data_IF_169340775322
#
_entry.id   IF_169340775322
#
_cell.length_a   1.000
_cell.length_b   1.000
_cell.length_c   1.000
_cell.angle_alpha   90.00
_cell.angle_beta   90.00
_cell.angle_gamma   90.00
#
_symmetry.space_group_name_H-M   'P 1'
#
loop_
_entity.id
_entity.type
_entity.pdbx_description
1 polymer ?
#
# COMPACT_ATOMS: atom_id res chain seq x y z
N UNK A 1 30.12 71.94 -2.67
CA UNK A 1 28.83 72.38 -2.27
C UNK A 1 27.39 71.76 -2.26
N UNK A 2 27.54 71.06 -1.72
CA UNK A 2 26.08 71.01 -0.16
C UNK A 2 26.22 69.27 -0.08
N UNK A 3 26.19 68.73 1.04
CA UNK A 3 25.96 67.01 1.78
C UNK A 3 23.99 67.71 2.22
N UNK A 4 24.04 66.26 1.94
CA UNK A 4 23.01 66.25 2.74
C UNK A 4 23.08 64.12 2.90
N UNK A 5 22.30 63.54 4.07
CA UNK A 5 22.88 62.42 4.48
C UNK A 5 22.64 60.99 4.38
N UNK A 6 22.75 60.15 3.86
CA UNK A 6 22.25 59.03 4.04
C UNK A 6 21.06 58.70 4.82
N UNK A 7 20.28 57.68 3.85
CA UNK A 7 19.32 56.89 4.75
C UNK A 7 19.29 55.76 4.17
N UNK A 8 19.59 55.04 5.48
CA UNK A 8 19.46 53.03 5.48
C UNK A 8 17.90 52.83 4.59
N UNK A 9 18.22 51.67 3.79
CA UNK A 9 17.03 50.81 3.60
C UNK A 9 16.37 50.06 5.03
N UNK A 10 15.19 50.01 5.62
CA UNK A 10 14.36 49.58 5.84
C UNK A 10 14.33 48.04 5.80
N UNK A 11 14.56 46.73 6.08
CA UNK A 11 14.51 45.92 6.08
C UNK A 11 13.26 45.17 5.38
N UNK A 12 12.94 45.17 4.47
CA UNK A 12 11.60 44.60 4.05
C UNK A 12 11.90 43.06 4.04
N UNK A 13 11.10 42.26 5.15
CA UNK A 13 10.83 40.56 5.66
C UNK A 13 9.68 40.51 4.62
N UNK A 14 10.35 39.88 3.05
CA UNK A 14 9.42 38.93 2.16
C UNK A 14 8.87 38.27 3.43
N UNK A 15 7.52 38.11 3.21
CA UNK A 15 6.96 36.80 3.58
C UNK A 15 6.60 35.81 2.71
N UNK A 16 7.30 34.91 2.94
CA UNK A 16 7.18 33.47 1.81
C UNK A 16 5.85 33.24 1.72
N UNK A 17 4.80 32.86 0.57
CA UNK A 17 3.33 32.66 0.49
C UNK A 17 3.27 31.20 0.51
N UNK A 18 4.05 30.31 1.25
CA UNK A 18 3.91 29.21 1.19
C UNK A 18 3.74 29.05 2.67
N UNK A 19 2.27 29.07 3.26
CA UNK A 19 2.06 28.34 4.48
C UNK A 19 2.43 26.52 4.30
N UNK A 20 3.34 26.04 5.66
CA UNK A 20 3.10 24.52 5.86
C UNK A 20 1.67 24.01 6.01
N UNK A 21 1.27 23.29 5.10
CA UNK A 21 0.03 22.37 5.25
C UNK A 21 -0.02 21.94 6.93
N UNK A 22 -0.96 22.64 7.36
CA UNK A 22 -0.86 22.16 8.96
C UNK A 22 -1.32 21.04 9.07
N UNK A 23 -1.18 20.14 10.40
CA UNK A 23 -1.58 19.28 10.88
C UNK A 23 -3.31 18.91 10.90
N UNK A 24 -4.11 19.66 10.22
CA UNK A 24 -5.34 19.85 9.40
C UNK A 24 -5.40 18.36 8.49
N UNK A 25 -4.39 18.21 8.05
CA UNK A 25 -4.88 17.42 6.92
C UNK A 25 -4.81 15.49 7.09
N UNK A 26 -3.76 15.55 8.12
CA UNK A 26 -3.83 14.06 8.79
C UNK A 26 -5.18 13.91 9.95
N UNK A 27 -5.81 14.97 10.10
CA UNK A 27 -7.31 15.35 10.82
C UNK A 27 -8.40 14.70 9.45
N UNK A 28 -8.29 15.46 8.12
CA UNK A 28 -9.03 14.85 7.06
C UNK A 28 -9.17 13.48 7.01
N UNK A 29 -8.52 12.49 6.62
CA UNK A 29 -8.66 11.39 6.36
C UNK A 29 -9.59 10.76 7.96
N UNK A 30 -9.31 11.06 9.00
CA UNK A 30 -10.28 10.09 10.08
C UNK A 30 -11.67 11.56 9.91
N UNK A 31 -11.77 12.28 9.27
CA UNK A 31 -13.29 12.84 9.18
C UNK A 31 -13.65 12.07 7.55
N UNK A 32 -12.73 12.04 7.23
CA UNK A 32 -13.75 10.66 5.46
C UNK A 32 -14.78 9.48 6.45
N UNK A 33 -14.12 8.81 7.05
CA UNK A 33 -14.42 7.48 7.69
C UNK A 33 -15.65 7.77 8.56
N UNK A 34 -15.82 9.16 9.42
CA UNK A 34 -17.03 9.13 9.52
C UNK A 34 -18.26 9.42 9.02
N UNK A 35 -17.53 9.30 7.51
CA UNK A 35 -19.18 9.76 6.35
C UNK A 35 -19.11 8.33 5.51
N UNK A 36 -18.47 7.51 5.98
CA UNK A 36 -18.23 6.20 5.04
C UNK A 36 -19.85 5.29 5.68
N UNK A 37 -20.31 5.02 4.92
CA UNK A 37 -21.33 3.58 4.84
C UNK A 37 -21.31 2.51 4.21
N UNK A 38 -20.90 1.11 4.35
CA UNK A 38 -20.30 0.07 4.23
C UNK A 38 -21.66 -1.02 4.72
N UNK A 39 -22.65 -0.84 4.75
CA UNK A 39 -23.57 -1.76 5.65
C UNK A 39 -25.02 -0.89 5.60
N UNK A 40 -26.44 -2.21 4.95
CA UNK A 40 -27.67 -1.35 5.60
C UNK A 40 -28.00 -1.20 6.77
N UNK A 41 -27.36 -1.51 8.09
CA UNK A 41 -27.67 -0.86 9.21
C UNK A 41 -27.07 0.77 9.77
N UNK A 42 -25.59 0.28 9.04
CA UNK A 42 -25.47 1.78 8.75
C UNK A 42 -26.25 2.88 8.09
N UNK A 43 -26.25 2.63 6.99
CA UNK A 43 -27.50 3.51 6.22
C UNK A 43 -28.47 3.41 6.81
N UNK A 44 -29.61 3.11 7.43
CA UNK A 44 -30.57 2.63 8.11
C UNK A 44 -30.42 3.54 9.27
N UNK A 45 -29.23 3.38 9.85
CA UNK A 45 -28.82 4.74 10.92
C UNK A 45 -28.72 6.01 10.81
N UNK A 46 -28.13 6.65 9.64
CA UNK A 46 -27.85 7.77 8.94
C UNK A 46 -29.05 8.82 8.56
N UNK A 47 -29.75 7.82 8.18
CA UNK A 47 -31.26 8.48 7.19
C UNK A 47 -32.70 8.24 8.42
N UNK A 48 -31.76 7.94 9.28
CA UNK A 48 -32.92 7.91 10.73
C UNK A 48 -32.71 9.54 11.13
N UNK A 49 -31.72 10.30 11.02
CA UNK A 49 -31.46 11.22 11.01
C UNK A 49 -31.43 12.46 10.37
N UNK A 50 -32.29 13.49 10.02
CA UNK A 50 -32.71 14.89 9.47
C UNK A 50 -31.14 15.61 8.53
N UNK A 51 -31.85 15.90 6.91
CA UNK A 51 -29.92 16.11 6.50
C UNK A 51 -28.97 15.29 6.36
N UNK A 52 -29.38 13.57 6.38
CA UNK A 52 -28.37 12.79 6.96
C UNK A 52 -27.21 12.26 5.87
N UNK A 53 -27.27 12.27 4.63
CA UNK A 53 -26.37 11.59 3.69
C UNK A 53 -25.74 12.82 3.05
N UNK A 54 -25.67 14.23 3.26
CA UNK A 54 -24.85 14.98 2.82
C UNK A 54 -23.73 15.04 2.81
N UNK A 55 -22.74 15.11 1.86
CA UNK A 55 -21.52 14.53 1.86
C UNK A 55 -20.85 12.91 2.58
N UNK A 56 -21.82 12.16 2.38
CA UNK A 56 -21.59 10.95 2.53
C UNK A 56 -20.81 10.16 1.46
N UNK A 57 -19.79 9.21 1.57
CA UNK A 57 -19.55 7.94 0.45
C UNK A 57 -20.89 6.50 0.78
N UNK A 58 -21.69 6.05 0.49
CA UNK A 58 -21.97 4.77 0.06
C UNK A 58 -21.63 4.03 -0.71
N UNK A 59 -21.04 2.72 -0.16
CA UNK A 59 -20.25 2.08 -1.16
C UNK A 59 -20.66 0.42 -0.63
N UNK A 60 -21.27 0.29 -1.95
CA UNK A 60 -21.38 -1.76 -2.36
C UNK A 60 -22.18 -2.25 -1.33
N UNK A 61 -22.95 -1.03 -0.81
CA UNK A 61 -24.63 -1.37 -0.53
C UNK A 61 -25.73 -1.49 -0.92
N UNK A 62 -26.74 -2.81 -0.52
CA UNK A 62 -27.96 -2.78 -1.97
C UNK A 62 -28.83 -1.95 -0.86
N UNK A 63 -29.36 -1.18 -1.51
CA UNK A 63 -30.39 -0.24 -1.76
C UNK A 63 -31.42 -0.23 -2.15
N UNK A 64 -31.93 -1.26 -3.08
CA UNK A 64 -32.97 -1.70 -3.80
C UNK A 64 -34.12 -1.44 -3.29
N UNK A 65 -34.35 -2.03 -1.30
CA UNK A 65 -35.39 -2.05 -0.66
C UNK A 65 -35.25 -0.77 0.01
N UNK A 66 -34.58 0.16 -0.01
CA UNK A 66 -34.54 1.81 0.53
C UNK A 66 -34.97 2.69 -0.03
N UNK A 67 -35.63 2.84 -1.34
CA UNK A 67 -36.26 3.95 -2.42
C UNK A 67 -36.76 5.09 -1.42
N UNK A 68 -37.93 4.66 -0.67
CA UNK A 68 -38.65 6.02 0.42
C UNK A 68 -37.35 6.32 1.26
N UNK A 69 -36.53 6.24 1.51
CA UNK A 69 -35.86 6.58 2.53
C UNK A 69 -34.89 7.23 1.93
N UNK A 70 -34.12 7.04 0.64
CA UNK A 70 -33.45 7.35 -0.19
C UNK A 70 -34.12 9.01 -0.98
N UNK A 71 -34.89 8.85 -0.72
CA UNK A 71 -35.72 9.92 -1.57
C UNK A 71 -36.33 11.17 -0.54
N UNK A 72 -36.03 10.65 0.73
CA UNK A 72 -36.60 11.39 2.04
C UNK A 72 -35.56 11.93 2.61
N UNK A 73 -34.05 11.62 2.33
CA UNK A 73 -33.08 12.25 2.88
C UNK A 73 -32.09 13.05 1.30
N UNK A 74 -31.53 14.04 2.65
CA UNK A 74 -30.88 14.73 1.49
C UNK A 74 -29.60 14.14 0.97
N UNK A 75 -29.09 13.91 -0.05
CA UNK A 75 -28.01 13.43 -1.15
C UNK A 75 -27.08 14.27 -1.09
N UNK A 76 -27.00 15.49 -1.01
CA UNK A 76 -26.23 16.61 -1.28
C UNK A 76 -25.11 16.75 -1.07
N UNK A 77 -24.00 16.06 -2.42
CA UNK A 77 -22.63 16.13 -2.26
C UNK A 77 -22.74 14.65 -2.04
N UNK A 78 -23.25 13.66 -1.89
CA UNK A 78 -23.19 12.35 -1.24
C UNK A 78 -22.75 11.83 -2.24
N UNK A 79 -21.86 10.18 -2.65
CA UNK A 79 -21.47 9.35 -3.70
C UNK A 79 -22.10 7.85 -3.44
N UNK A 80 -22.66 7.74 -4.41
CA UNK A 80 -23.11 6.01 -4.09
C UNK A 80 -21.40 5.27 -5.19
N UNK A 81 -20.96 4.15 -4.29
CA UNK A 81 -20.38 3.88 -5.38
C UNK A 81 -20.93 2.29 -5.35
N UNK A 82 -21.05 1.45 -6.71
CA UNK A 82 -21.91 0.37 -6.68
C UNK A 82 -22.85 -0.37 -5.86
N UNK A 83 -23.82 1.10 -5.57
CA UNK A 83 -25.08 0.53 -5.30
C UNK A 83 -26.12 0.03 -5.82
N UNK A 84 -26.61 -1.09 -6.06
CA UNK A 84 -27.76 -1.19 -6.26
C UNK A 84 -29.07 -0.60 -5.92
N UNK A 85 -30.10 -0.06 -6.60
CA UNK A 85 -31.06 0.70 -5.96
C UNK A 85 -32.41 0.62 -7.69
N UNK A 86 -33.42 1.78 -7.02
CA UNK A 86 -34.25 1.50 -8.26
C UNK A 86 -33.88 2.53 -9.17
N UNK A 87 -34.21 2.31 -10.49
CA UNK A 87 -33.87 3.38 -11.60
C UNK A 87 -34.84 4.78 -11.23
N UNK A 88 -35.63 5.03 -10.11
CA UNK A 88 -36.55 6.27 -9.51
C UNK A 88 -35.50 6.80 -8.52
N UNK A 89 -34.88 6.05 -7.61
CA UNK A 89 -34.43 6.74 -6.78
C UNK A 89 -32.97 7.05 -6.89
N UNK A 90 -32.12 6.22 -8.23
CA UNK A 90 -31.48 6.48 -8.50
C UNK A 90 -31.17 8.20 -9.39
N UNK A 91 -32.04 8.33 -10.06
CA UNK A 91 -32.35 9.42 -10.80
C UNK A 91 -33.22 10.55 -9.85
N UNK A 92 -33.76 10.25 -9.03
CA UNK A 92 -33.88 11.30 -7.50
C UNK A 92 -32.53 12.13 -6.82
N UNK A 93 -32.13 11.26 -6.29
CA UNK A 93 -30.46 11.80 -5.63
C UNK A 93 -29.82 12.25 -6.71
N UNK A 94 -29.76 11.81 -7.63
CA UNK A 94 -28.79 12.70 -9.02
C UNK A 94 -29.43 14.23 -9.08
N UNK A 95 -30.63 13.77 -9.32
CA UNK A 95 -31.37 15.31 -9.25
C UNK A 95 -30.97 16.34 -7.58
N UNK A 96 -31.07 15.60 -7.05
CA UNK A 96 -30.64 16.39 -5.61
C UNK A 96 -29.23 16.99 -5.40
N UNK A 97 -28.37 15.99 -6.17
CA UNK A 97 -26.76 16.65 -6.39
C UNK A 97 -25.85 15.88 -5.76
N UNK A 98 -26.57 14.16 -5.98
CA UNK A 98 -25.64 13.12 -5.59
C UNK A 98 -24.48 13.05 -6.83
N UNK A 99 -23.60 11.86 -6.82
CA UNK A 99 -23.05 11.28 -7.87
C UNK A 99 -23.43 9.84 -7.42
N UNK A 100 -23.66 9.38 -8.32
CA UNK A 100 -23.71 7.85 -8.85
C UNK A 100 -23.53 6.84 -9.50
N UNK A 101 -22.58 6.33 -9.09
CA UNK A 101 -21.47 5.16 -10.26
C UNK A 101 -22.05 4.10 -9.78
N UNK A 102 -23.06 3.17 -10.95
CA UNK A 102 -23.73 1.82 -10.87
C UNK A 102 -22.42 0.81 -10.74
N UNK A 103 -23.35 -0.67 -10.32
CA UNK A 103 -22.64 -1.59 -10.46
C UNK A 103 -22.50 -1.86 -12.00
N UNK A 104 -21.15 -2.46 -12.26
CA UNK A 104 -20.57 -2.29 -13.39
C UNK A 104 -20.56 -4.01 -13.45
N UNK A 105 -21.30 -4.68 -14.10
CA UNK A 105 -21.33 -6.09 -14.97
C UNK A 105 -19.93 -6.77 -15.44
N UNK A 106 -19.49 -7.87 -15.48
CA UNK A 106 -18.32 -8.39 -16.41
C UNK A 106 -17.18 -7.89 -16.05
N UNK A 107 -16.72 -6.73 -14.93
CA UNK A 107 -14.85 -6.64 -14.52
C UNK A 107 -14.51 -8.15 -14.07
N UNK A 108 -13.16 -7.97 -14.38
CA UNK A 108 -12.63 -8.93 -13.83
C UNK A 108 -12.16 -8.80 -11.95
N UNK A 109 -12.59 -7.57 -11.46
CA UNK A 109 -12.25 -6.88 -10.12
C UNK A 109 -13.53 -6.25 -9.74
N UNK A 110 -13.45 -5.71 -8.56
CA UNK A 110 -14.66 -4.86 -7.71
C UNK A 110 -14.00 -3.37 -7.79
N UNK A 111 -14.55 -2.53 -8.76
CA UNK A 111 -13.67 -1.22 -8.49
C UNK A 111 -14.22 -0.69 -6.76
N UNK A 112 -15.54 -0.88 -6.58
CA UNK A 112 -16.04 -0.17 -5.33
C UNK A 112 -15.78 -0.90 -3.78
N UNK A 113 -14.89 -2.27 -3.50
CA UNK A 113 -14.62 -2.63 -2.87
C UNK A 113 -14.35 -1.26 -1.46
N UNK A 114 -14.94 -2.38 -0.39
CA UNK A 114 -14.73 -1.52 1.04
C UNK A 114 -13.55 -2.81 1.50
N UNK A 115 -12.60 -3.79 0.98
CA UNK A 115 -11.50 -4.74 1.97
C UNK A 115 -10.26 -4.26 0.52
N UNK A 116 -8.76 -4.54 1.22
CA UNK A 116 -7.88 -5.24 0.71
C UNK A 116 -8.25 -6.80 -0.08
N UNK A 117 -7.67 -7.30 -0.90
CA UNK A 117 -7.07 -8.27 -1.36
C UNK A 117 -6.64 -9.50 -0.42
N UNK A 118 -7.53 -10.53 -0.36
CA UNK A 118 -6.48 -12.07 -0.13
C UNK A 118 -5.71 -12.92 -1.22
N UNK A 119 -4.70 -13.36 -0.92
CA UNK A 119 -4.17 -14.05 -1.93
C UNK A 119 -5.31 -14.99 -2.30
N UNK A 120 -6.43 -15.72 -1.23
CA UNK A 120 -6.97 -16.96 -2.02
C UNK A 120 -7.91 -16.24 -3.26
N UNK A 121 -8.49 -14.82 -2.88
CA UNK A 121 -9.52 -14.25 -3.65
C UNK A 121 -8.12 -14.41 -5.12
N UNK A 122 -7.28 -13.25 -5.11
CA UNK A 122 -6.56 -13.28 -6.22
C UNK A 122 -5.93 -13.91 -7.23
N UNK A 123 -5.61 -15.61 -6.30
CA UNK A 123 -5.63 -16.77 -6.99
C UNK A 123 -6.46 -17.37 -7.37
N UNK A 124 -8.19 -17.33 -6.43
CA UNK A 124 -9.15 -18.27 -7.22
C UNK A 124 -9.03 -18.71 -8.45
N UNK A 125 -9.39 -19.97 -8.84
CA UNK A 125 -9.28 -20.89 -10.03
C UNK A 125 -7.74 -20.99 -10.77
N UNK A 126 -6.56 -21.10 -9.74
CA UNK A 126 -5.62 -21.27 -10.01
C UNK A 126 -5.50 -22.78 -10.60
N UNK A 127 -6.46 -24.00 -10.03
CA UNK A 127 -5.70 -25.06 -10.93
C UNK A 127 -6.33 -25.41 -12.08
N UNK A 128 -7.29 -24.61 -12.80
CA UNK A 128 -7.10 -24.24 -13.96
C UNK A 128 -6.09 -23.80 -14.51
N UNK A 129 -5.04 -22.66 -14.31
CA UNK A 129 -3.83 -22.23 -14.74
C UNK A 129 -3.90 -20.76 -13.78
N UNK A 130 -2.79 -19.83 -14.05
CA UNK A 130 -2.67 -18.78 -13.97
C UNK A 130 -3.86 -17.42 -14.28
N UNK A 131 -4.02 -17.99 -15.54
CA UNK A 131 -4.71 -16.54 -16.78
C UNK A 131 -5.92 -16.87 -16.94
N UNK A 132 -6.60 -18.09 -15.54
CA UNK A 132 -7.75 -18.05 -15.08
C UNK A 132 -8.13 -17.45 -13.72
N UNK A 133 -6.69 -17.00 -13.44
CA UNK A 133 -7.33 -16.05 -11.48
C UNK A 133 -7.39 -14.61 -11.93
N UNK A 134 -8.23 -14.15 -10.92
CA UNK A 134 -8.83 -12.84 -11.13
C UNK A 134 -7.65 -11.91 -11.35
N UNK A 135 -6.16 -12.24 -10.37
CA UNK A 135 -4.76 -11.53 -10.63
C UNK A 135 -4.57 -11.31 -12.04
N UNK A 136 -4.43 -12.63 -13.32
CA UNK A 136 -4.25 -12.45 -14.41
C UNK A 136 -5.67 -11.34 -15.27
N UNK A 137 -6.24 -12.06 -15.17
CA UNK A 137 -7.66 -11.60 -15.73
C UNK A 137 -7.99 -9.38 -15.61
N UNK A 138 -7.23 -9.08 -14.47
CA UNK A 138 -7.71 -7.89 -14.08
C UNK A 138 -6.04 -6.98 -15.03
N UNK A 139 -5.09 -7.53 -14.93
CA UNK A 139 -4.16 -7.29 -15.87
C UNK A 139 -4.17 -7.11 -17.23
N UNK A 140 -4.80 -8.61 -17.85
CA UNK A 140 -5.15 -8.42 -19.23
C UNK A 140 -6.36 -7.33 -19.51
N UNK A 141 -7.38 -7.02 -18.76
CA UNK A 141 -8.68 -5.91 -18.80
C UNK A 141 -7.53 -4.54 -18.53
N UNK A 142 -6.80 -4.61 -17.54
CA UNK A 142 -6.01 -3.11 -17.82
C UNK A 142 -5.32 -3.10 -18.96
N UNK A 143 -4.43 -4.20 -19.08
CA UNK A 143 -3.66 -3.75 -20.34
C UNK A 143 -4.17 -3.50 -21.95
N UNK A 144 -5.46 -3.90 -22.11
CA UNK A 144 -6.67 -3.85 -22.83
C UNK A 144 -6.77 -2.41 -23.09
N UNK A 145 -7.34 -1.63 -22.33
CA UNK A 145 -7.46 -0.62 -21.61
C UNK A 145 -7.13 0.89 -21.40
N UNK A 146 -6.01 0.42 -21.65
CA UNK A 146 -4.84 1.35 -20.94
C UNK A 146 -3.83 1.88 -22.35
N UNK A 147 -4.10 0.63 -23.22
CA UNK A 147 -3.36 0.99 -25.12
C UNK A 147 -4.82 1.83 -25.68
N UNK A 148 -6.51 1.56 -25.38
CA UNK A 148 -7.47 1.93 -26.41
C UNK A 148 -7.79 3.35 -25.82
N UNK A 149 -6.63 3.79 -24.46
CA UNK A 149 -6.99 5.14 -23.98
C UNK A 149 -8.43 5.54 -23.31
N UNK A 150 -9.06 4.07 -23.27
CA UNK A 150 -10.35 4.18 -22.52
C UNK A 150 -10.68 5.03 -21.30
N UNK A 151 -11.35 6.06 -21.60
CA UNK A 151 -11.69 7.78 -20.01
C UNK A 151 -12.61 6.63 -18.99
N UNK A 152 -12.99 5.91 -19.26
CA UNK A 152 -14.24 5.04 -18.60
C UNK A 152 -13.80 4.10 -17.78
N UNK A 153 -12.51 3.76 -18.40
CA UNK A 153 -11.54 2.18 -17.39
C UNK A 153 -10.93 3.38 -16.80
N UNK A 154 -10.29 4.20 -17.65
CA UNK A 154 -9.42 5.09 -16.77
C UNK A 154 -10.65 5.78 -15.35
N UNK A 155 -11.39 5.98 -15.26
CA UNK A 155 -12.19 6.38 -13.97
C UNK A 155 -12.37 5.56 -13.09
N UNK A 156 -12.75 3.88 -13.34
CA UNK A 156 -12.80 3.10 -12.82
C UNK A 156 -11.75 2.67 -12.03
N UNK A 157 -10.24 2.57 -12.71
CA UNK A 157 -9.41 2.49 -12.27
C UNK A 157 -8.93 3.40 -10.98
N UNK A 158 -9.15 4.50 -11.20
CA UNK A 158 -9.03 5.68 -10.23
C UNK A 158 -9.89 5.69 -8.93
N UNK A 159 -11.09 4.59 -8.90
CA UNK A 159 -12.35 4.57 -8.07
C UNK A 159 -11.77 3.41 -7.34
N UNK A 160 -11.25 2.23 -8.20
CA UNK A 160 -10.73 1.35 -7.71
C UNK A 160 -9.45 1.11 -6.56
N UNK A 161 -8.29 2.50 -7.10
CA UNK A 161 -7.40 2.63 -6.37
C UNK A 161 -7.55 3.52 -5.27
N UNK A 162 -8.51 4.26 -5.04
CA UNK A 162 -8.97 5.34 -4.00
C UNK A 162 -9.39 4.21 -2.86
N UNK A 163 -10.44 3.19 -3.41
CA UNK A 163 -11.18 2.21 -2.35
C UNK A 163 -9.95 1.54 -1.91
N UNK A 164 -9.12 1.10 -2.24
CA UNK A 164 -7.84 0.13 -1.72
C UNK A 164 -7.23 0.70 -1.52
N UNK A 165 -7.03 2.56 -1.65
CA UNK A 165 -6.26 3.10 -0.44
C UNK A 165 -6.82 3.42 0.93
N UNK A 166 -8.10 3.13 1.03
CA UNK A 166 -8.92 3.51 1.82
C UNK A 166 -9.23 2.34 3.03
N UNK A 167 -9.20 1.35 2.21
CA UNK A 167 -9.45 0.00 3.15
C UNK A 167 -7.85 -0.39 3.39
N UNK A 168 -6.93 0.41 3.15
CA UNK A 168 -5.51 -0.26 3.54
C UNK A 168 -5.46 0.92 4.62
N UNK A 169 -5.83 2.03 4.89
CA UNK A 169 -5.55 3.29 5.32
C UNK A 169 -6.61 2.24 6.68
N UNK A 170 -7.70 1.91 7.11
CA UNK A 170 -8.58 1.16 7.71
C UNK A 170 -7.62 0.25 8.53
N UNK A 171 -6.81 -0.94 7.67
CA UNK A 171 -6.57 -1.71 8.19
C UNK A 171 -5.25 -1.83 8.90
N UNK A 172 -4.52 -0.49 8.11
CA UNK A 172 -3.51 0.03 9.58
C UNK A 172 -3.43 0.76 11.18
N UNK A 173 -4.82 0.62 11.12
CA UNK A 173 -5.63 1.69 12.07
C UNK A 173 -4.95 1.05 13.51
N UNK A 174 -3.79 2.08 14.48
CA UNK A 174 -3.43 1.61 15.35
C UNK A 174 -1.77 0.77 15.36
N UNK A 175 -1.40 0.42 14.15
CA UNK A 175 -0.75 -0.62 13.87
C UNK A 175 0.94 -0.02 13.55
N UNK A 176 1.71 -0.52 13.96
CA UNK A 176 3.29 -0.03 13.82
C UNK A 176 3.93 -0.84 12.11
N UNK A 177 3.62 -0.45 11.21
CA UNK A 177 4.03 -0.57 9.87
C UNK A 177 5.48 -0.52 9.86
N UNK A 178 6.38 -1.91 9.78
CA UNK A 178 7.59 -1.26 9.07
C UNK A 178 7.36 -1.91 7.22
N UNK A 179 8.30 -1.40 6.55
CA UNK A 179 8.45 -1.53 4.88
C UNK A 179 9.83 -2.42 5.27
N UNK A 180 9.50 -3.36 4.00
CA UNK A 180 10.82 -3.86 3.75
C UNK A 180 10.49 -4.48 2.35
N UNK A 181 11.80 -3.75 2.00
CA UNK A 181 11.97 -3.12 0.19
C UNK A 181 13.01 -3.54 -0.11
N UNK A 182 13.24 -4.51 -1.66
CA UNK A 182 14.12 -5.32 -2.04
C UNK A 182 13.99 -5.90 -3.49
N UNK A 183 15.19 -6.35 -4.40
CA UNK A 183 14.62 -7.03 -5.35
C UNK A 183 13.88 -8.06 -5.71
N UNK A 184 12.98 -8.38 -6.32
CA UNK A 184 12.46 -9.27 -7.07
C UNK A 184 12.76 -10.50 -7.32
N UNK A 185 14.18 -10.14 -7.79
CA UNK A 185 15.18 -11.41 -8.65
C UNK A 185 15.81 -11.92 -7.45
N UNK A 186 15.53 -12.00 -6.53
CA UNK A 186 16.10 -12.61 -5.27
C UNK A 186 15.53 -13.78 -5.06
N UNK A 187 16.07 -14.93 -5.86
CA UNK A 187 15.26 -16.57 -5.87
C UNK A 187 15.23 -17.25 -4.46
N UNK A 188 14.01 -17.98 -4.35
CA UNK A 188 13.91 -18.95 -3.54
C UNK A 188 15.07 -19.97 -3.33
N UNK A 189 15.42 -20.51 -2.13
CA UNK A 189 16.55 -21.34 -1.74
C UNK A 189 17.92 -20.79 -1.65
N UNK A 190 18.20 -19.52 -1.77
CA UNK A 190 19.50 -18.80 -1.46
C UNK A 190 19.33 -18.45 -0.13
N UNK A 191 21.07 -17.98 0.57
CA UNK A 191 20.81 -17.77 1.39
C UNK A 191 20.39 -16.33 1.98
N UNK A 192 20.52 -15.13 0.69
CA UNK A 192 19.64 -14.28 0.95
C UNK A 192 17.92 -14.24 1.16
N UNK A 193 17.00 -15.15 0.55
CA UNK A 193 16.26 -15.11 0.61
C UNK A 193 15.68 -15.46 1.67
N UNK A 194 16.85 -17.01 2.76
CA UNK A 194 15.99 -17.34 3.90
C UNK A 194 16.53 -16.02 4.74
N UNK A 195 17.65 -15.36 4.79
CA UNK A 195 17.73 -14.23 5.56
C UNK A 195 17.06 -12.96 5.41
N UNK A 196 15.92 -12.77 4.34
CA UNK A 196 14.81 -12.24 4.23
C UNK A 196 13.75 -12.89 5.11
N UNK A 197 13.40 -13.87 5.15
CA UNK A 197 12.34 -14.62 5.97
C UNK A 197 12.39 -14.42 7.31
N UNK A 198 13.75 -14.62 7.84
CA UNK A 198 14.30 -14.33 9.12
C UNK A 198 13.68 -13.59 9.44
N UNK A 199 14.35 -12.01 8.71
CA UNK A 199 14.21 -10.63 9.21
C UNK A 199 12.58 -10.64 9.54
N UNK A 200 11.83 -10.69 7.89
CA UNK A 200 10.06 -10.23 8.59
C UNK A 200 9.64 -11.39 9.47
N UNK A 201 10.20 -12.21 9.77
CA UNK A 201 9.66 -13.17 11.49
C UNK A 201 9.97 -12.73 12.73
N UNK A 202 11.22 -12.21 12.53
CA UNK A 202 11.91 -11.22 13.86
C UNK A 202 11.44 -10.00 13.75
N UNK A 203 11.33 -9.14 12.82
CA UNK A 203 10.02 -7.68 12.69
C UNK A 203 8.78 -8.18 13.30
N UNK A 204 7.93 -9.42 12.70
CA UNK A 204 6.57 -9.68 12.99
C UNK A 204 6.34 -10.25 14.40
N UNK A 205 7.72 -11.11 15.01
CA UNK A 205 7.98 -11.54 16.81
C UNK A 205 8.10 -9.90 17.71
N UNK A 206 8.28 -9.37 16.81
CA UNK A 206 8.63 -7.52 17.80
C UNK A 206 7.72 -6.74 17.67
N UNK A 207 6.21 -7.37 17.15
CA UNK A 207 4.73 -6.74 17.04
C UNK A 207 4.74 -5.30 16.08
N UNK A 208 5.76 -6.10 15.29
CA UNK A 208 5.62 -4.74 14.17
C UNK A 208 4.57 -5.38 12.49
N UNK A 209 3.90 -5.06 12.19
CA UNK A 209 3.55 -5.44 10.78
C UNK A 209 4.38 -5.04 9.38
N UNK A 210 4.39 -6.22 9.00
CA UNK A 210 5.68 -6.21 7.77
C UNK A 210 4.57 -5.72 6.89
N UNK A 211 5.38 -4.94 6.21
CA UNK A 211 4.85 -4.54 4.49
C UNK A 211 5.17 -4.29 3.56
N UNK A 212 5.16 -5.14 2.21
CA UNK A 212 6.10 -5.17 1.23
C UNK A 212 5.46 -4.35 -0.21
N UNK A 213 6.60 -4.13 -0.90
CA UNK A 213 5.67 -4.33 -2.03
C UNK A 213 4.68 -5.56 -2.84
N UNK A 214 5.00 -6.66 -1.83
CA UNK A 214 4.12 -7.54 -2.51
C UNK A 214 3.77 -8.77 -3.45
N UNK A 215 5.32 -8.52 -4.01
CA UNK A 215 5.45 -9.03 -5.48
C UNK A 215 6.76 -10.41 -4.64
N UNK A 216 7.63 -11.32 -5.83
CA UNK A 216 8.41 -12.57 -5.58
C UNK A 216 9.64 -11.84 -5.16
N UNK A 217 10.76 -12.70 -4.37
CA UNK A 217 12.22 -12.43 -3.93
C UNK A 217 11.87 -12.01 -2.63
N UNK A 218 12.78 -10.74 -2.48
CA UNK A 218 12.42 -10.24 -1.25
C UNK A 218 11.52 -10.09 -0.82
N UNK A 219 10.60 -9.43 -1.31
CA UNK A 219 9.17 -9.26 -0.44
C UNK A 219 8.74 -10.41 -0.01
N UNK A 220 8.20 -11.53 -1.21
CA UNK A 220 8.13 -12.67 -1.02
C UNK A 220 8.69 -13.19 0.37
N UNK A 221 9.92 -12.99 0.90
CA UNK A 221 10.69 -13.84 1.81
C UNK A 221 10.49 -13.11 2.97
N UNK A 222 9.66 -11.60 3.36
CA UNK A 222 9.75 -11.10 4.37
C UNK A 222 8.15 -11.58 4.30
N UNK A 223 7.48 -11.78 3.91
CA UNK A 223 6.34 -11.77 3.78
C UNK A 223 5.84 -13.12 4.46
N UNK A 224 6.71 -14.31 3.88
CA UNK A 224 6.99 -15.92 4.21
C UNK A 224 7.48 -16.09 5.72
N UNK A 225 8.28 -14.92 6.15
CA UNK A 225 9.09 -14.85 7.70
C UNK A 225 7.90 -14.10 8.46
N UNK A 226 6.98 -13.29 8.20
CA UNK A 226 6.24 -12.70 8.72
C UNK A 226 4.70 -13.91 9.29
N UNK A 227 4.26 -14.50 7.97
CA UNK A 227 3.61 -15.50 7.84
C UNK A 227 4.09 -16.78 8.91
N UNK A 228 5.59 -17.24 8.93
CA UNK A 228 6.32 -17.95 9.91
C UNK A 228 6.04 -17.60 11.55
N UNK A 229 5.57 -16.42 11.66
CA UNK A 229 6.30 -15.89 12.95
C UNK A 229 5.84 -16.15 14.39
N UNK A 230 3.84 -17.12 13.98
CA UNK A 230 3.44 -17.83 15.27
C UNK A 230 4.17 -19.18 15.30
N UNK A 231 4.69 -19.63 14.67
CA UNK A 231 5.38 -21.05 14.46
C UNK A 231 6.79 -20.90 15.23
N UNK A 232 7.29 -22.62 15.28
CA UNK A 232 8.62 -22.96 15.52
C UNK A 232 9.53 -22.56 14.47
N UNK A 233 11.19 -22.51 14.80
CA UNK A 233 12.14 -22.47 13.72
C UNK A 233 12.08 -23.09 12.44
N UNK A 234 11.42 -24.77 13.07
CA UNK A 234 11.71 -25.70 12.27
C UNK A 234 10.53 -25.65 11.10
N UNK A 235 9.40 -25.06 10.91
CA UNK A 235 8.17 -24.62 9.86
C UNK A 235 9.12 -23.99 9.17
N UNK A 236 10.02 -22.98 9.04
CA UNK A 236 10.34 -21.97 8.37
C UNK A 236 11.66 -22.89 7.58
N UNK A 237 12.12 -23.46 8.53
CA UNK A 237 13.64 -24.22 7.46
C UNK A 237 12.85 -25.26 6.57
N UNK A 238 11.72 -25.79 7.29
CA UNK A 238 10.42 -26.74 6.28
C UNK A 238 9.91 -25.98 4.96
N UNK A 239 9.52 -24.73 5.51
CA UNK A 239 8.96 -24.07 4.30
C UNK A 239 9.98 -23.59 3.17
N UNK A 240 11.12 -22.96 3.50
CA UNK A 240 12.27 -22.78 2.68
C UNK A 240 12.83 -24.12 1.85
N UNK A 241 12.80 -24.92 2.58
CA UNK A 241 13.03 -26.27 1.67
C UNK A 241 12.25 -26.65 0.35
N UNK A 242 10.71 -26.55 0.77
CA UNK A 242 9.84 -26.82 -0.01
C UNK A 242 9.61 -25.94 -1.01
N UNK A 243 9.91 -24.08 -0.87
CA UNK A 243 9.95 -23.44 -1.77
C UNK A 243 11.19 -23.13 -2.87
N UNK A 244 12.52 -24.25 -1.95
CA UNK A 244 13.41 -24.13 -2.92
C UNK A 244 13.62 -25.09 -4.38
N UNK A 245 12.03 -25.53 -4.14
CA UNK A 245 12.40 -26.98 -5.40
C UNK A 245 11.52 -26.02 -6.73
N UNK A 246 10.94 -24.42 -6.44
CA UNK A 246 10.38 -23.61 -7.55
C UNK A 246 11.10 -22.34 -6.96
N UNK A 247 12.14 -22.10 -7.56
CA UNK A 247 13.06 -21.18 -7.52
C UNK A 247 12.49 -19.62 -7.86
N UNK A 248 11.86 -20.03 -8.81
CA UNK A 248 11.16 -18.33 -9.26
C UNK A 248 9.79 -18.89 -9.87
N UNK A 249 9.21 -17.57 -10.22
CA UNK A 249 8.04 -17.16 -10.75
C UNK A 249 7.93 -17.62 -12.37
N UNK A 250 9.31 -17.51 -12.86
CA UNK A 250 9.78 -17.95 -14.21
C UNK A 250 9.87 -19.33 -14.32
N UNK A 251 9.77 -20.62 -15.25
CA UNK A 251 8.43 -20.26 -16.52
C UNK A 251 7.56 -19.49 -16.44
N UNK A 252 6.93 -20.33 -15.11
CA UNK A 252 5.64 -20.82 -14.36
C UNK A 252 5.14 -20.50 -13.06
N UNK A 253 4.49 -19.19 -13.25
CA UNK A 253 3.37 -18.32 -12.06
C UNK A 253 2.68 -19.05 -11.60
N UNK A 254 1.83 -20.56 -12.52
CA UNK A 254 1.06 -21.25 -11.62
C UNK A 254 2.02 -22.10 -10.33
N UNK A 255 2.86 -22.95 -11.20
CA UNK A 255 3.76 -23.67 -9.99
C UNK A 255 4.37 -22.93 -8.75
N UNK A 256 4.67 -21.78 -9.12
CA UNK A 256 5.90 -20.75 -8.25
C UNK A 256 4.34 -20.60 -7.17
N UNK A 257 3.21 -20.13 -7.22
CA UNK A 257 2.21 -19.65 -6.65
C UNK A 257 1.89 -21.05 -5.79
N UNK A 258 1.44 -21.85 -6.15
CA UNK A 258 1.18 -23.53 -5.88
C UNK A 258 1.88 -24.31 -5.14
N UNK A 259 3.15 -23.79 -4.83
CA UNK A 259 3.75 -24.25 -3.77
C UNK A 259 3.74 -23.00 -2.57
N UNK A 260 3.60 -22.13 -3.01
CA UNK A 260 3.34 -21.45 -2.04
C UNK A 260 2.35 -21.71 -0.92
N UNK A 261 1.33 -21.87 -1.81
CA UNK A 261 -0.18 -22.58 -1.47
C UNK A 261 0.04 -23.73 -0.54
N UNK A 262 1.21 -24.50 -1.11
CA UNK A 262 1.07 -25.68 -0.01
C UNK A 262 1.51 -25.52 1.03
N UNK A 263 2.85 -24.77 0.85
CA UNK A 263 3.00 -24.24 3.05
C UNK A 263 1.79 -23.47 3.60
N UNK A 264 0.89 -22.79 2.99
CA UNK A 264 0.20 -22.59 3.38
C UNK A 264 -0.89 -23.26 3.75
N UNK A 265 -1.37 -24.32 3.00
CA UNK A 265 -1.93 -25.02 3.81
C UNK A 265 -1.83 -26.30 4.82
N UNK A 266 -0.24 -26.73 4.92
CA UNK A 266 0.64 -27.39 5.73
C UNK A 266 0.82 -26.61 6.98
N UNK A 267 0.73 -25.37 6.77
CA UNK A 267 1.18 -25.07 8.03
C UNK A 267 -0.02 -23.43 8.16
N UNK A 268 -1.61 -23.86 8.57
CA UNK A 268 -2.73 -23.28 8.39
C UNK A 268 -2.39 -21.84 9.77
N UNK A 269 -2.89 -20.61 9.68
CA UNK A 269 -3.02 -19.98 10.70
C UNK A 269 -1.79 -19.04 10.90
N UNK A 270 -1.44 -18.97 9.96
CA UNK A 270 0.28 -17.87 10.03
C UNK A 270 -0.12 -16.35 10.24
N UNK A 271 1.03 -15.66 10.52
CA UNK A 271 0.80 -14.24 10.80
C UNK A 271 0.56 -13.69 10.07
N UNK A 272 -0.22 -11.95 10.11
CA UNK A 272 -0.50 -11.44 9.14
C UNK A 272 0.45 -10.25 9.01
N UNK A 273 0.28 -9.88 7.41
CA UNK A 273 1.46 -8.77 6.97
C UNK A 273 0.85 -7.98 5.57
N UNK A 274 1.48 -7.19 4.72
CA UNK A 274 1.07 -6.88 3.97
C UNK A 274 1.58 -6.70 2.76
N UNK A 275 0.97 -7.20 1.81
CA UNK A 275 1.57 -6.91 0.16
C UNK A 275 0.92 -5.61 -0.52
N UNK A 276 1.61 -4.45 -0.90
CA UNK A 276 1.16 -3.56 -1.96
C UNK A 276 1.75 -3.54 -3.52
N UNK A 277 1.11 -4.89 -3.85
CA UNK A 277 1.62 -4.92 -5.52
C UNK A 277 1.19 -4.15 -6.14
N UNK A 278 1.28 -3.88 -7.54
CA UNK A 278 0.32 -3.09 -8.79
C UNK A 278 0.66 -3.87 -10.29
N UNK A 279 -0.75 -3.85 -10.81
CA UNK A 279 -0.34 -4.40 -12.37
C UNK A 279 0.13 -3.90 -13.28
N UNK A 280 0.73 -2.68 -13.05
CA UNK A 280 1.59 -1.53 -14.06
C UNK A 280 2.36 -2.27 -14.72
N UNK A 281 3.29 -2.98 -13.71
CA UNK A 281 4.99 -3.53 -14.08
C UNK A 281 4.47 -5.29 -15.00
N UNK A 282 3.38 -5.49 -15.40
CA UNK A 282 2.94 -6.66 -15.55
C UNK A 282 3.37 -8.43 -14.99
N UNK A 283 4.06 -8.65 -15.25
CA UNK A 283 4.33 -10.15 -14.74
C UNK A 283 4.56 -10.05 -13.60
N UNK A 284 4.86 -9.50 -12.27
CA UNK A 284 5.00 -9.74 -11.15
C UNK A 284 3.32 -9.98 -10.15
N UNK A 285 3.38 -11.53 -10.22
CA UNK A 285 2.71 -11.93 -9.53
C UNK A 285 2.40 -11.49 -7.86
N UNK A 286 1.35 -11.55 -7.55
CA UNK A 286 1.64 -11.27 -5.46
C UNK A 286 1.67 -12.43 -4.91
N UNK A 287 2.94 -12.32 -4.05
CA UNK A 287 3.05 -13.67 -3.22
C UNK A 287 2.11 -13.72 -2.23
N UNK A 288 1.63 -15.29 -2.00
CA UNK A 288 0.65 -15.81 -1.14
C UNK A 288 1.04 -15.60 0.14
N UNK A 289 1.86 -14.95 0.52
CA UNK A 289 2.73 -15.00 2.18
C UNK A 289 1.94 -13.66 2.79
N UNK A 290 1.25 -12.99 2.06
CA UNK A 290 0.74 -11.58 2.62
C UNK A 290 -0.70 -11.87 2.69
N UNK A 291 -1.11 -11.85 3.80
CA UNK A 291 -2.46 -11.95 4.43
C UNK A 291 -3.18 -11.52 3.69
N UNK A 292 -2.77 -10.01 3.90
CA UNK A 292 -3.61 -8.70 3.35
C UNK A 292 -2.59 -8.02 1.50
N UNK A 293 -3.77 -8.08 0.86
CA UNK A 293 -2.69 -7.52 -0.56
C UNK A 293 -3.79 -6.37 -0.71
N UNK A 294 -2.80 -5.27 -1.03
CA UNK A 294 -3.42 -3.91 -1.70
C UNK A 294 -3.14 -3.59 -3.21
N UNK A 295 -3.93 -3.86 -4.07
CA UNK A 295 -2.88 -3.82 -5.18
C UNK A 295 -3.98 -2.95 -5.96
N UNK A 296 -2.82 -2.24 -6.90
CA UNK A 296 -3.38 -1.07 -7.60
C UNK A 296 -3.18 -0.96 -9.00
N UNK A 297 -3.60 -0.33 -9.97
CA UNK A 297 -3.61 -0.27 -11.22
C UNK A 297 -2.26 0.87 -11.27
N UNK A 298 -2.38 2.30 -10.25
CA UNK A 298 -1.41 3.24 -11.29
C UNK A 298 -0.19 2.96 -9.80
N UNK A 299 1.08 3.08 -10.63
CA UNK A 299 2.35 2.89 -9.41
C UNK A 299 2.36 3.98 -8.63
N UNK A 300 2.35 5.21 -9.09
CA UNK A 300 2.29 6.14 -8.24
C UNK A 300 2.03 6.36 -7.14
N UNK A 301 0.51 6.14 -6.93
CA UNK A 301 -0.05 5.53 -5.85
C UNK A 301 0.22 4.69 -4.57
N UNK A 302 0.56 3.29 -5.88
CA UNK A 302 1.33 2.23 -4.75
C UNK A 302 2.21 2.30 -3.97
N UNK A 303 3.71 2.95 -4.61
CA UNK A 303 4.62 3.64 -4.08
C UNK A 303 4.33 4.77 -2.80
N UNK A 304 3.85 5.45 -2.86
CA UNK A 304 3.29 6.55 -1.97
C UNK A 304 2.50 5.58 -0.83
N UNK A 305 1.86 5.20 -1.25
CA UNK A 305 1.11 4.43 -0.49
C UNK A 305 1.99 3.51 0.49
N UNK A 306 2.49 2.49 0.22
CA UNK A 306 3.75 2.09 0.93
C UNK A 306 4.49 2.70 1.93
N UNK A 307 5.30 3.59 1.65
CA UNK A 307 6.36 4.76 2.21
C UNK A 307 5.38 5.33 3.22
N UNK A 308 4.14 5.98 2.70
CA UNK A 308 3.58 6.29 4.11
C UNK A 308 2.86 6.00 4.95
N UNK A 309 2.84 4.63 5.04
CA UNK A 309 1.88 3.62 6.05
C UNK A 309 3.03 3.07 6.75
N UNK A 310 4.48 3.03 6.00
CA UNK A 310 5.73 2.86 6.89
C UNK A 310 6.20 3.55 8.40
N UNK A 311 5.06 3.24 9.10
CA UNK A 311 5.17 4.43 10.52
C UNK A 311 6.76 3.96 11.04
N UNK A 312 7.19 2.76 11.57
CA UNK A 312 8.12 1.87 12.31
C UNK A 312 9.13 2.18 11.81
N UNK A 313 9.51 2.72 10.29
CA UNK A 313 10.39 3.44 9.27
C UNK A 313 10.80 2.03 8.37
N UNK A 314 11.66 1.61 7.34
CA UNK A 314 12.00 1.17 6.00
C UNK A 314 13.41 0.15 6.14
N UNK A 315 12.88 -0.96 5.66
CA UNK A 315 14.59 -2.02 5.55
C UNK A 315 14.85 -1.87 4.03
N UNK A 316 15.95 -1.88 3.75
CA UNK A 316 15.87 -1.78 1.79
C UNK A 316 17.04 -2.54 1.82
N UNK A 317 16.84 -3.93 1.29
CA UNK A 317 17.33 -4.95 0.82
C UNK A 317 18.22 -4.77 -0.24
N UNK A 318 19.77 -5.20 -1.11
CA UNK A 318 19.69 -5.03 -2.18
C UNK A 318 18.12 -5.49 -2.86
N UNK A 319 18.64 -4.44 -4.06
CA UNK A 319 17.67 -4.11 -5.43
C UNK A 319 18.16 -3.70 -6.32
N UNK A 320 16.96 -3.04 -7.59
CA UNK A 320 18.05 -2.49 -8.40
C UNK A 320 17.02 -0.89 -8.40
N UNK A 321 16.82 -0.91 -9.73
CA UNK A 321 16.37 0.45 -10.03
C UNK A 321 15.16 0.82 -8.86
N UNK A 322 14.16 0.42 -9.17
CA UNK A 322 12.93 0.16 -7.97
C UNK A 322 13.34 0.80 -6.68
N UNK A 323 14.11 -0.68 -5.90
CA UNK A 323 14.20 -0.46 -4.81
C UNK A 323 15.94 1.15 -5.04
N UNK A 324 16.18 1.65 -5.20
CA UNK A 324 16.93 2.89 -5.56
C UNK A 324 15.77 3.86 -5.57
N UNK A 325 14.93 4.02 -5.96
CA UNK A 325 13.74 4.82 -6.56
C UNK A 325 13.45 4.83 -4.96
N UNK A 326 12.88 3.78 -3.98
CA UNK A 326 12.05 3.29 -3.15
C UNK A 326 13.12 4.17 -1.89
N UNK A 327 14.12 4.22 -1.94
CA UNK A 327 15.28 4.83 -0.77
C UNK A 327 14.81 6.47 -1.02
N UNK A 328 15.39 7.08 -1.98
CA UNK A 328 14.51 7.97 -2.73
C UNK A 328 13.24 9.37 -2.18
N UNK A 329 12.30 8.30 -2.47
CA UNK A 329 10.93 8.23 -2.62
C UNK A 329 11.00 8.69 -1.05
N UNK A 330 11.36 7.56 0.19
CA UNK A 330 11.15 7.42 1.27
C UNK A 330 12.06 8.80 1.66
N UNK A 331 13.06 8.85 1.09
CA UNK A 331 14.29 10.26 1.96
C UNK A 331 13.48 11.92 1.74
N UNK A 332 13.20 11.70 0.56
CA UNK A 332 12.80 13.28 0.08
C UNK A 332 11.46 13.65 1.18
N UNK A 333 10.28 12.80 1.83
CA UNK A 333 9.49 13.40 2.76
C UNK A 333 10.33 14.12 3.99
N UNK A 334 11.45 12.51 4.64
CA UNK A 334 11.76 12.79 5.70
C UNK A 334 13.61 14.01 5.83
N UNK A 335 13.52 14.36 4.25
CA UNK A 335 14.21 15.96 4.22
C UNK A 335 13.61 16.82 4.48
N UNK A 336 12.34 17.20 3.74
CA UNK A 336 11.23 18.44 4.30
C UNK A 336 10.91 17.89 5.59
N UNK A 337 10.34 17.02 6.14
CA UNK A 337 9.69 16.92 7.23
C UNK A 337 7.96 16.70 7.09
N UNK A 338 8.26 16.37 5.95
CA UNK A 338 6.42 17.13 5.14
C UNK A 338 5.53 15.50 5.58
N UNK A 339 5.74 14.78 6.42
CA UNK A 339 5.10 13.98 6.98
C UNK A 339 5.08 14.02 9.10
N UNK A 340 5.80 14.92 9.19
CA UNK A 340 6.61 15.10 10.89
C UNK A 340 7.60 14.33 10.95
N UNK A 341 7.93 13.80 11.70
CA UNK A 341 9.27 13.60 12.11
C UNK A 341 9.92 12.60 10.89
N UNK A 342 11.02 12.48 10.84
CA UNK A 342 11.76 11.27 9.89
C UNK A 342 11.18 10.04 10.29
N UNK A 343 11.17 8.93 9.48
CA UNK A 343 11.08 8.01 9.72
C UNK A 343 12.19 7.12 9.36
N UNK A 344 12.96 5.70 10.43
CA UNK A 344 13.97 5.36 10.17
C UNK A 344 14.24 4.63 8.66
N UNK A 345 14.82 4.59 8.48
CA UNK A 345 15.87 3.81 7.05
C UNK A 345 17.11 3.09 7.49
N UNK A 346 17.17 1.85 7.09
CA UNK A 346 18.02 1.08 7.28
C UNK A 346 18.25 0.45 5.66
N UNK A 347 19.02 0.91 5.70
CA UNK A 347 20.34 -0.32 4.34
C UNK A 347 20.96 -0.89 4.25
N UNK A 348 20.78 -2.36 4.52
CA UNK A 348 21.45 -3.59 4.15
C UNK A 348 22.45 -4.29 3.00
N UNK A 349 23.45 -4.44 3.36
CA UNK A 349 24.63 -4.53 2.64
C UNK A 349 25.68 -3.81 2.06
N UNK A 350 26.29 -3.28 2.56
CA UNK A 350 27.33 -2.08 3.01
C UNK A 350 27.83 -2.02 1.32
N UNK A 351 28.23 -2.92 0.85
CA UNK A 351 29.14 -3.21 -0.37
C UNK A 351 27.72 -2.53 -1.56
N UNK A 352 26.82 -3.26 -1.44
CA UNK A 352 25.84 -3.48 -2.64
C UNK A 352 25.64 -1.33 -2.52
N UNK A 353 25.33 -0.82 -1.21
CA UNK A 353 25.05 0.24 -1.28
C UNK A 353 26.05 1.30 -1.28
N UNK A 354 27.29 0.72 -1.19
CA UNK A 354 28.56 1.99 -1.56
C UNK A 354 29.29 1.59 -2.52
N UNK A 355 29.29 0.65 -3.43
CA UNK A 355 30.17 0.26 -4.63
C UNK A 355 29.24 -0.31 -5.85
N UNK A 356 28.55 -1.33 -5.74
CA UNK A 356 27.75 -1.55 -6.50
C UNK A 356 26.39 -0.40 -7.02
N UNK A 357 25.89 0.10 -6.33
CA UNK A 357 24.95 0.75 -6.45
C UNK A 357 24.72 2.28 -5.04
N UNK A 358 25.79 3.17 -5.57
CA UNK A 358 26.09 3.65 -4.47
C UNK A 358 24.80 5.01 -3.87
N UNK A 359 23.80 4.20 -3.38
CA UNK A 359 23.23 5.32 -3.14
C UNK A 359 23.03 5.50 -1.71
N UNK A 360 24.25 5.13 -0.64
CA UNK A 360 24.47 5.68 0.19
C UNK A 360 24.96 6.69 0.42
N UNK A 361 26.32 7.55 0.01
CA UNK A 361 26.81 8.19 -0.33
C UNK A 361 25.93 9.35 -0.48
N UNK A 362 25.12 9.48 -1.62
CA UNK A 362 24.11 10.50 -1.47
C UNK A 362 23.22 10.47 -0.36
N UNK A 363 22.32 9.48 -0.19
CA UNK A 363 21.48 9.67 1.09
C UNK A 363 21.99 10.56 2.19
N UNK A 364 23.48 10.01 2.85
CA UNK A 364 24.09 10.71 3.72
C UNK A 364 24.11 11.76 3.37
N UNK A 365 24.73 12.72 2.32
CA UNK A 365 24.98 13.71 1.77
C UNK A 365 23.74 14.49 2.22
N UNK A 366 21.96 14.01 1.62
CA UNK A 366 21.21 14.53 2.05
C UNK A 366 20.80 14.80 3.38
N UNK A 367 20.97 13.75 4.26
CA UNK A 367 20.85 13.76 5.64
C UNK A 367 21.23 14.80 6.58
N UNK A 368 23.07 14.81 5.85
CA UNK A 368 23.69 15.59 6.78
C UNK A 368 23.67 17.07 7.29
N UNK A 369 23.31 17.57 8.48
CA UNK A 369 22.99 18.23 9.43
C UNK A 369 21.28 18.66 9.46
N UNK A 370 20.53 17.54 9.19
CA UNK A 370 19.23 17.52 9.41
C UNK A 370 18.45 16.43 10.30
N UNK A 371 17.67 16.80 11.34
CA UNK A 371 16.88 16.10 11.66
C UNK A 371 17.03 14.71 11.51
N UNK A 372 16.76 13.67 9.79
CA UNK A 372 16.87 12.75 9.44
C UNK A 372 18.46 11.82 9.16
N UNK A 373 19.54 12.58 9.89
CA UNK A 373 20.90 11.93 9.89
C UNK A 373 20.92 11.17 11.20
N UNK A 374 20.10 11.33 11.74
CA UNK A 374 19.92 10.55 13.24
C UNK A 374 19.11 9.02 12.99
N UNK A 375 18.14 9.13 11.80
CA UNK A 375 17.12 8.53 10.76
C UNK A 375 17.68 7.38 10.29
N UNK A 376 19.13 7.22 9.84
CA UNK A 376 19.05 6.89 8.74
C UNK A 376 20.50 5.57 9.16
N UNK A 377 20.70 4.24 8.69
CA UNK A 377 21.64 3.28 9.00
C UNK A 377 22.36 2.69 7.91
N UNK A 378 23.61 2.37 7.73
CA UNK A 378 23.99 1.30 7.21
C UNK A 378 24.20 -0.19 7.63
N UNK A 379 23.99 -1.57 7.23
CA UNK A 379 24.45 -2.33 7.91
C UNK A 379 25.10 -2.94 7.27
N UNK A 380 26.11 -4.30 7.45
CA UNK A 380 26.71 -5.05 6.56
C UNK A 380 25.38 -6.37 6.49
N UNK A 381 25.14 -6.98 7.26
CA UNK A 381 24.25 -8.47 7.12
C UNK A 381 23.00 -7.81 7.65
N UNK A 382 21.68 -8.64 6.98
CA UNK A 382 20.29 -8.96 7.36
C UNK A 382 20.22 -8.73 8.71
N UNK A 383 21.07 -9.47 9.51
CA UNK A 383 20.72 -10.12 10.92
C UNK A 383 20.74 -8.59 11.95
N UNK A 384 21.36 -7.82 11.17
CA UNK A 384 21.99 -6.66 11.90
C UNK A 384 20.54 -5.14 11.69
N UNK A 385 20.00 -5.66 10.88
CA UNK A 385 18.62 -4.68 10.76
C UNK A 385 17.82 -4.40 11.61
N UNK A 386 17.01 -5.86 12.23
CA UNK A 386 16.04 -5.42 13.35
C UNK A 386 16.54 -4.48 14.71
N UNK A 387 17.96 -4.90 15.09
CA UNK A 387 18.96 -4.05 15.92
C UNK A 387 18.82 -2.22 15.17
N UNK A 388 19.23 -2.45 14.65
CA UNK A 388 20.01 -0.93 13.78
C UNK A 388 18.15 -0.38 13.08
N UNK A 389 17.36 -0.93 13.23
CA UNK A 389 16.17 -0.28 13.08
C UNK A 389 15.37 0.06 14.48
N UNK A 390 15.50 -0.22 15.65
CA UNK A 390 15.29 0.17 16.38
C UNK A 390 15.96 1.15 17.22
N UNK A 391 17.47 1.19 17.26
CA UNK A 391 18.47 2.15 17.25
C UNK A 391 18.14 3.90 16.67
N UNK A 392 17.53 3.72 15.46
CA UNK A 392 17.38 4.75 15.07
C UNK A 392 16.00 5.15 14.49
N UNK A 393 15.15 4.06 14.84
CA UNK A 393 13.97 4.59 14.75
C UNK A 393 13.22 5.31 16.52
N UNK A 394 14.24 5.16 17.17
CA UNK A 394 13.59 6.12 18.23
C UNK A 394 12.92 5.52 19.53
#
# INVERSE_FOLDING_TARGET
VDQTPDQTPAQRRARSPHGSPSLSQFQSHHASHDREIESLDEFDRVVSSPGSLAHHRVQAVDLTDRTDALLAADPTGAVFLGCPMEPGAAAGVRAAGALVFPPIPGLPFDPYRGRVYSPDELYARLGEGYEATPDALAYDWFQQTRADGDVFASMLRAIHDDAVSDALDELVVGSRVVGVMGGHAMARGTAEYAGAARLGRELTRAGLTVATGGGPGAMEAANLGAYAAPFDDRMLDEALMLLAKVPSFAPSIADWARSAFEVRERWPGGGASIGIPTWFYGHEPPNAFAAHIAKYFANATREDGLLARSTAGVVFLPGAAGTLQEIFDNATPNYYESRGEPTAMVLVDRRHWTETLPAWPLLRSLAKGRTMESRIALVDRIDEAPEALKRVGG
#
